data_IF_672381340003
#
_entry.id   IF_672381340003
#
_cell.length_a   1.000
_cell.length_b   1.000
_cell.length_c   1.000
_cell.angle_alpha   90.00
_cell.angle_beta   90.00
_cell.angle_gamma   90.00
#
_symmetry.space_group_name_H-M   'P 1'
#
loop_
_entity.id
_entity.type
_entity.pdbx_description
1 polymer ?
#
# COMPACT_ATOMS: atom_id res chain seq x y z
N UNK A 1 7.74 -29.49 41.44
CA UNK A 1 7.02 -28.71 39.91
C UNK A 1 6.94 -27.64 39.76
N UNK A 2 7.91 -26.92 38.81
CA UNK A 2 7.95 -25.94 37.78
C UNK A 2 7.23 -25.88 36.91
N UNK A 3 5.20 -25.23 37.00
CA UNK A 3 4.73 -25.78 35.63
C UNK A 3 5.28 -23.90 34.70
N UNK A 4 6.35 -24.29 33.76
CA UNK A 4 6.69 -23.53 33.01
C UNK A 4 5.74 -23.70 32.12
N UNK A 5 4.40 -23.41 32.16
CA UNK A 5 3.46 -22.85 31.01
C UNK A 5 4.21 -21.31 30.30
N UNK A 6 4.96 -21.66 29.42
CA UNK A 6 5.60 -20.57 28.46
C UNK A 6 4.16 -20.36 27.53
N UNK A 7 3.31 -19.56 28.24
CA UNK A 7 2.41 -19.05 27.74
C UNK A 7 2.76 -18.12 26.03
N UNK A 8 2.88 -18.27 24.72
CA UNK A 8 3.13 -17.21 23.94
C UNK A 8 2.33 -16.72 23.26
N UNK A 9 2.41 -15.36 24.24
CA UNK A 9 1.41 -14.25 23.88
C UNK A 9 1.32 -13.45 22.56
N UNK A 10 1.33 -13.98 21.54
CA UNK A 10 1.58 -13.94 20.06
C UNK A 10 -0.11 -13.62 19.75
N UNK A 11 -0.90 -12.44 20.32
CA UNK A 11 -2.06 -12.09 20.07
C UNK A 11 -1.72 -11.10 18.84
N UNK A 12 -2.04 -12.23 17.83
CA UNK A 12 -2.16 -11.98 16.50
C UNK A 12 -2.96 -11.02 15.73
N UNK A 13 -2.42 -9.74 16.04
CA UNK A 13 -2.78 -8.35 15.13
C UNK A 13 -3.56 -8.90 13.90
N UNK A 14 -4.75 -8.07 13.68
CA UNK A 14 -5.12 -8.31 11.90
C UNK A 14 -3.94 -7.25 11.36
N UNK A 15 -3.78 -8.03 9.95
CA UNK A 15 -2.96 -7.30 9.30
C UNK A 15 -3.61 -5.56 9.09
N UNK A 16 -3.47 -4.89 9.16
CA UNK A 16 -4.31 -3.20 8.73
C UNK A 16 -3.08 -2.60 7.60
N UNK A 17 -3.58 -2.82 6.47
CA UNK A 17 -2.94 -2.39 5.81
C UNK A 17 -3.84 -1.03 5.15
N UNK A 18 -3.15 -0.23 5.06
CA UNK A 18 -3.44 1.36 5.40
C UNK A 18 -3.81 1.59 3.92
N UNK A 19 -4.43 2.08 2.81
CA UNK A 19 -4.65 2.78 2.01
C UNK A 19 -4.73 4.46 2.26
N UNK A 20 -4.44 4.98 0.65
CA UNK A 20 -4.30 6.56 0.72
C UNK A 20 -5.74 7.17 1.15
N UNK A 21 -5.93 8.38 2.06
CA UNK A 21 -7.12 8.73 2.40
C UNK A 21 -7.44 8.15 3.45
N UNK A 22 -7.13 7.84 4.68
CA UNK A 22 -7.38 7.68 5.63
C UNK A 22 -7.95 5.76 5.87
N UNK A 23 -8.28 5.36 4.92
CA UNK A 23 -8.90 3.69 4.59
C UNK A 23 -7.97 2.62 5.51
N UNK A 24 -8.17 1.90 6.42
CA UNK A 24 -7.53 0.71 6.49
C UNK A 24 -8.35 -0.28 6.75
N UNK A 25 -7.99 -1.19 5.70
CA UNK A 25 -8.33 -2.41 5.61
C UNK A 25 -8.00 -3.61 6.59
N UNK A 26 -8.37 -4.39 7.43
CA UNK A 26 -7.86 -5.33 7.93
C UNK A 26 -8.07 -6.87 7.02
N UNK A 27 -6.59 -7.50 7.09
CA UNK A 27 -6.52 -8.50 6.25
C UNK A 27 -6.26 -9.80 6.95
N UNK A 28 -6.28 -11.08 6.22
CA UNK A 28 -6.58 -12.39 6.87
C UNK A 28 -4.68 -12.29 7.23
N UNK A 29 -4.56 -12.89 8.16
CA UNK A 29 -2.79 -13.07 8.53
C UNK A 29 -2.65 -14.32 8.67
N UNK A 30 -1.56 -14.98 8.62
CA UNK A 30 -1.24 -15.88 9.13
C UNK A 30 0.15 -15.74 10.21
N UNK A 31 0.45 -16.35 11.22
CA UNK A 31 1.26 -16.22 11.90
C UNK A 31 1.98 -17.46 12.53
N UNK A 32 3.39 -17.17 11.85
CA UNK A 32 4.01 -18.37 11.95
C UNK A 32 5.08 -18.41 13.17
N UNK A 33 4.81 -19.00 14.84
CA UNK A 33 6.07 -18.46 15.65
C UNK A 33 6.55 -20.41 16.05
N UNK A 34 7.74 -20.57 15.69
CA UNK A 34 8.52 -21.39 15.74
C UNK A 34 9.32 -21.37 17.37
N UNK A 35 9.05 -22.30 18.25
CA UNK A 35 9.64 -22.45 19.25
C UNK A 35 10.39 -23.59 19.81
N UNK A 36 11.69 -23.51 19.99
CA UNK A 36 12.54 -24.02 21.09
C UNK A 36 13.10 -24.19 22.63
N UNK A 37 12.56 -25.07 23.00
CA UNK A 37 12.56 -24.82 24.80
C UNK A 37 13.65 -26.07 25.19
N UNK A 38 14.77 -25.83 25.89
CA UNK A 38 15.81 -26.83 26.38
C UNK A 38 15.92 -26.52 27.72
N UNK A 39 15.70 -27.56 28.50
CA UNK A 39 15.63 -27.86 30.27
C UNK A 39 16.32 -28.80 30.82
N UNK A 40 17.67 -28.22 31.03
CA UNK A 40 18.55 -28.73 31.81
C UNK A 40 18.46 -28.59 33.07
N UNK A 41 18.32 -30.12 33.90
CA UNK A 41 17.98 -29.78 35.54
C UNK A 41 19.33 -31.20 35.51
N UNK A 42 20.22 -30.27 36.52
CA UNK A 42 21.21 -30.70 37.36
C UNK A 42 20.51 -31.34 38.83
N UNK A 43 20.22 -32.59 39.04
CA UNK A 43 19.91 -33.07 40.29
C UNK A 43 21.10 -32.88 41.51
N UNK A 44 20.80 -32.77 42.85
CA UNK A 44 22.01 -32.41 43.57
C UNK A 44 23.09 -34.01 44.28
N UNK A 45 22.23 -34.96 42.97
CA UNK A 45 22.33 -36.15 43.00
C UNK A 45 23.60 -36.85 42.08
N UNK A 46 24.57 -37.33 42.73
CA UNK A 46 25.57 -37.90 41.47
C UNK A 46 25.61 -38.60 40.37
N UNK A 47 24.17 -38.59 39.47
CA UNK A 47 23.74 -39.96 38.62
C UNK A 47 22.90 -39.44 37.89
N UNK A 48 22.61 -37.93 37.69
CA UNK A 48 21.49 -37.83 36.96
C UNK A 48 21.17 -36.40 35.91
N UNK A 49 22.04 -36.42 34.53
CA UNK A 49 21.90 -35.24 34.20
C UNK A 49 20.38 -35.57 33.07
N UNK A 50 19.35 -34.91 33.47
CA UNK A 50 18.24 -34.81 32.68
C UNK A 50 18.13 -33.69 31.80
N UNK A 51 18.23 -33.70 30.91
CA UNK A 51 17.87 -32.62 29.47
C UNK A 51 16.99 -33.20 28.44
N UNK A 52 16.05 -31.96 28.60
CA UNK A 52 14.90 -32.16 28.21
C UNK A 52 14.84 -31.14 26.78
N UNK A 53 14.73 -31.25 25.58
CA UNK A 53 14.58 -30.87 24.33
C UNK A 53 13.15 -30.78 23.96
N UNK A 54 12.54 -29.55 23.93
CA UNK A 54 11.43 -29.48 23.09
C UNK A 54 11.76 -28.02 22.50
N UNK A 55 10.76 -28.83 20.38
CA UNK A 55 10.52 -28.24 19.85
C UNK A 55 9.29 -27.95 19.86
N UNK A 56 8.76 -26.77 18.94
CA UNK A 56 7.12 -27.35 18.53
C UNK A 56 7.07 -25.75 17.85
N UNK A 57 6.26 -25.64 16.90
CA UNK A 57 5.59 -24.93 16.05
C UNK A 57 4.21 -24.29 16.42
N UNK A 58 3.77 -22.86 16.17
CA UNK A 58 2.37 -22.38 16.33
C UNK A 58 2.00 -21.80 15.57
N UNK A 59 0.63 -22.24 14.82
CA UNK A 59 0.11 -20.99 13.68
C UNK A 59 -0.94 -20.79 13.89
N UNK A 60 -1.09 -19.69 14.11
CA UNK A 60 -2.06 -18.57 14.65
C UNK A 60 -2.70 -18.33 12.83
N UNK A 61 -3.88 -18.20 12.73
CA UNK A 61 -4.73 -18.09 11.77
C UNK A 61 -5.68 -16.39 11.94
N UNK A 62 -5.75 -15.50 11.58
CA UNK A 62 -6.51 -14.58 12.28
C UNK A 62 -7.21 -14.72 10.68
N UNK A 63 -8.79 -14.68 10.40
CA UNK A 63 -9.99 -14.80 9.64
C UNK A 63 -10.53 -13.82 9.66
N UNK A 64 -10.85 -12.38 9.52
CA UNK A 64 -12.17 -11.65 9.70
C UNK A 64 -13.33 -12.37 9.44
N UNK A 65 -14.17 -12.21 10.61
CA UNK A 65 -15.68 -12.82 10.26
C UNK A 65 -16.54 -11.83 9.50
N UNK A 66 -16.37 -10.78 9.34
CA UNK A 66 -16.97 -9.75 8.16
C UNK A 66 -16.02 -9.71 6.63
N UNK A 67 -16.27 -10.65 5.65
CA UNK A 67 -15.99 -10.37 4.48
C UNK A 67 -17.00 -8.94 3.41
N UNK A 68 -17.59 -9.14 3.79
CA UNK A 68 -18.67 -7.49 3.14
C UNK A 68 -17.57 -6.28 3.29
N UNK A 69 -16.81 -6.42 4.57
CA UNK A 69 -16.51 -5.00 4.58
C UNK A 69 -14.98 -5.23 4.08
N UNK A 70 -14.25 -6.63 3.87
CA UNK A 70 -12.96 -6.09 2.93
C UNK A 70 -13.70 -6.39 2.10
N UNK A 71 -14.68 -6.64 1.16
CA UNK A 71 -14.57 -6.66 -0.43
C UNK A 71 -15.00 -5.11 -0.53
N UNK A 72 -15.79 -4.32 -0.06
CA UNK A 72 -15.65 -3.07 0.19
C UNK A 72 -14.69 -1.89 0.42
N UNK A 73 -13.89 -2.73 1.60
CA UNK A 73 -12.46 -2.15 1.26
C UNK A 73 -11.65 -2.38 -0.29
N UNK A 74 -11.50 -3.49 -0.62
CA UNK A 74 -10.67 -3.89 -1.98
C UNK A 74 -11.65 -2.86 -3.03
N UNK A 75 -12.89 -2.94 -2.93
CA UNK A 75 -13.58 -1.98 -3.96
C UNK A 75 -12.81 -0.51 -3.76
N UNK A 76 -13.11 -0.01 -2.71
CA UNK A 76 -12.63 1.26 -2.21
C UNK A 76 -10.97 1.37 -3.03
N UNK A 77 -9.64 0.50 -2.32
CA UNK A 77 -8.66 0.48 -2.81
C UNK A 77 -8.40 0.45 -4.76
N UNK A 78 -9.16 -0.45 -5.03
CA UNK A 78 -8.96 -0.07 -6.67
C UNK A 78 -9.63 1.10 -7.10
N UNK A 79 -10.70 1.83 -6.31
CA UNK A 79 -11.03 2.93 -7.15
C UNK A 79 -10.18 3.96 -6.90
N UNK A 80 -9.31 4.03 -5.12
CA UNK A 80 -8.38 4.68 -5.34
C UNK A 80 -6.70 4.94 -6.54
N UNK A 81 -7.01 3.70 -6.75
CA UNK A 81 -5.81 3.50 -7.95
C UNK A 81 -6.38 4.13 -9.10
N UNK A 82 -7.03 3.61 -9.73
CA UNK A 82 -7.82 4.72 -10.43
C UNK A 82 -7.96 6.14 -10.68
N UNK A 83 -8.09 6.56 -9.60
CA UNK A 83 -8.01 7.84 -8.93
C UNK A 83 -6.94 8.83 -9.20
N UNK A 84 -5.89 7.57 -8.51
CA UNK A 84 -4.22 7.85 -8.41
C UNK A 84 -3.70 8.60 -9.69
N UNK A 85 -4.13 7.84 -10.43
CA UNK A 85 -3.72 7.67 -12.23
C UNK A 85 -4.74 9.18 -12.84
N UNK A 86 -5.69 9.10 -12.71
CA UNK A 86 -6.51 10.14 -13.37
C UNK A 86 -5.88 11.51 -12.19
N UNK A 87 -6.02 11.47 -11.42
CA UNK A 87 -5.23 12.68 -10.69
C UNK A 87 -3.96 13.29 -11.09
N UNK A 88 -3.21 12.48 -11.35
CA UNK A 88 -1.94 12.57 -11.84
C UNK A 88 -2.08 13.31 -13.48
N UNK A 89 -3.24 12.84 -14.25
CA UNK A 89 -3.07 13.54 -15.06
C UNK A 89 -3.64 14.72 -15.39
N UNK A 90 -4.69 15.25 -14.50
CA UNK A 90 -5.06 15.81 -13.94
C UNK A 90 -4.40 16.89 -13.50
N UNK A 91 -3.54 16.73 -12.37
CA UNK A 91 -2.77 18.07 -12.09
C UNK A 91 -1.69 18.25 -13.11
N UNK A 92 -1.38 17.63 -14.18
CA UNK A 92 -0.39 17.22 -15.21
C UNK A 92 -1.00 18.77 -15.97
N UNK A 93 -2.72 18.73 -16.42
CA UNK A 93 -3.26 19.50 -17.01
C UNK A 93 -3.52 21.16 -16.29
N UNK A 94 -3.34 20.71 -15.19
CA UNK A 94 -3.79 22.13 -14.21
C UNK A 94 -2.02 22.85 -14.02
N UNK A 95 -1.45 21.95 -13.81
CA UNK A 95 0.04 23.16 -13.77
C UNK A 95 0.48 23.17 -14.65
N UNK A 96 0.55 23.11 -15.81
CA UNK A 96 0.66 23.31 -16.99
C UNK A 96 -0.11 24.75 -17.64
N UNK A 97 -1.55 24.68 -16.98
CA UNK A 97 -2.30 25.93 -17.36
C UNK A 97 -2.14 27.04 -16.15
N UNK A 98 -1.23 26.60 -15.33
CA UNK A 98 -1.18 27.82 -14.28
C UNK A 98 0.29 28.66 -14.68
N UNK A 99 1.38 27.40 -15.37
CA UNK A 99 3.18 27.79 -15.96
C UNK A 99 2.42 28.80 -16.60
N UNK A 100 1.70 28.42 -17.86
CA UNK A 100 1.08 28.80 -19.44
C UNK A 100 0.43 30.70 -19.14
N UNK A 101 -0.31 30.28 -18.09
CA UNK A 101 -1.25 31.87 -17.36
C UNK A 101 -0.27 32.50 -16.88
N UNK A 102 0.84 32.47 -16.01
CA UNK A 102 2.26 33.29 -15.27
C UNK A 102 3.12 32.99 -16.70
N UNK A 103 2.91 33.08 -17.45
CA UNK A 103 4.18 33.47 -19.07
C UNK A 103 5.20 32.46 -19.44
N UNK A 104 4.93 31.47 -18.55
CA UNK A 104 6.19 30.45 -18.79
C UNK A 104 5.89 29.21 -19.32
N UNK A 105 7.12 28.60 -19.62
CA UNK A 105 7.07 27.12 -20.66
C UNK A 105 7.99 26.46 -20.48
N UNK A 106 7.98 24.96 -20.87
CA UNK A 106 8.99 24.54 -20.92
C UNK A 106 9.91 25.10 -22.07
N UNK A 107 11.37 24.43 -21.65
CA UNK A 107 12.27 24.64 -23.15
C UNK A 107 12.12 23.64 -24.19
N UNK A 108 11.58 23.52 -25.75
CA UNK A 108 11.79 22.64 -26.66
C UNK A 108 13.14 22.10 -26.47
N UNK A 109 12.71 20.69 -26.80
CA UNK A 109 14.02 19.28 -26.65
C UNK A 109 14.11 19.20 -25.66
N UNK A 110 13.68 19.94 -24.27
CA UNK A 110 13.77 18.68 -23.07
C UNK A 110 12.99 17.92 -22.57
N UNK A 111 13.64 17.09 -21.85
CA UNK A 111 12.88 16.09 -21.43
C UNK A 111 11.12 15.82 -20.82
N UNK A 112 11.25 17.24 -20.22
CA UNK A 112 9.84 17.62 -20.24
C UNK A 112 8.74 17.92 -20.95
N UNK A 113 9.16 18.25 -21.92
CA UNK A 113 8.66 19.26 -22.98
C UNK A 113 7.42 18.56 -23.35
N UNK A 114 7.13 17.12 -23.61
CA UNK A 114 6.31 16.03 -23.20
C UNK A 114 4.48 16.53 -22.56
N UNK A 115 5.50 16.91 -21.20
CA UNK A 115 4.39 17.31 -20.11
C UNK A 115 3.00 18.30 -20.03
N UNK A 116 3.57 19.30 -21.25
CA UNK A 116 2.42 20.31 -21.91
C UNK A 116 1.90 20.38 -22.88
N UNK A 117 2.64 19.38 -24.28
CA UNK A 117 1.95 19.32 -25.01
C UNK A 117 0.75 19.25 -25.42
N UNK A 118 -0.30 18.50 -24.32
CA UNK A 118 -1.47 17.80 -24.84
C UNK A 118 -2.46 19.26 -24.79
N UNK A 119 -2.07 20.35 -23.83
CA UNK A 119 -2.69 21.17 -23.32
C UNK A 119 -2.10 22.47 -24.35
N UNK A 120 -3.36 23.13 -24.99
CA UNK A 120 -3.43 24.71 -25.69
C UNK A 120 -4.80 25.02 -25.48
N UNK A 121 -4.33 26.36 -25.56
CA UNK A 121 -5.19 27.92 -24.78
C UNK A 121 -6.40 27.47 -25.97
N UNK A 122 -7.42 27.90 -25.67
CA UNK A 122 -9.03 27.95 -26.66
C UNK A 122 -8.90 29.12 -27.94
N UNK A 123 -8.15 30.02 -27.68
CA UNK A 123 -7.61 31.22 -28.76
C UNK A 123 -6.95 30.73 -29.67
N UNK A 124 -5.84 29.64 -29.74
CA UNK A 124 -5.12 29.30 -30.66
C UNK A 124 -6.23 27.96 -31.41
N UNK A 125 -7.28 27.64 -30.65
CA UNK A 125 -7.86 26.61 -31.85
C UNK A 125 -8.90 27.34 -32.49
N UNK A 126 -9.50 28.72 -32.09
CA UNK A 126 -10.46 29.45 -33.05
C UNK A 126 -9.70 29.72 -34.64
N UNK A 127 -8.34 30.40 -33.75
CA UNK A 127 -7.64 30.94 -34.99
C UNK A 127 -7.13 29.66 -36.46
N UNK A 128 -7.11 28.66 -35.89
CA UNK A 128 -7.09 27.02 -36.75
C UNK A 128 -8.22 27.42 -37.84
N UNK A 129 -9.13 27.53 -36.80
CA UNK A 129 -10.92 27.15 -37.18
C UNK A 129 -10.93 28.41 -38.12
N UNK A 130 -10.81 29.61 -37.68
CA UNK A 130 -11.25 30.47 -38.86
C UNK A 130 -10.41 30.54 -40.21
N UNK A 131 -9.06 29.77 -39.86
CA UNK A 131 -8.10 29.88 -41.30
C UNK A 131 -8.71 28.50 -41.84
N UNK A 132 -9.34 28.14 -41.85
CA UNK A 132 -9.92 26.77 -42.77
C UNK A 132 -11.43 26.83 -42.18
N UNK A 133 -12.18 27.77 -42.56
CA UNK A 133 -13.02 28.22 -43.30
C UNK A 133 -12.89 28.84 -44.44
N UNK A 134 -12.91 28.69 -45.84
CA UNK A 134 -12.77 29.07 -46.63
C UNK A 134 -14.05 30.60 -47.21
N UNK A 135 -13.11 31.67 -47.23
CA UNK A 135 -14.22 32.82 -47.01
C UNK A 135 -14.44 32.75 -48.56
N UNK A 136 -16.04 32.03 -49.10
CA UNK A 136 -16.94 32.69 -50.09
C UNK A 136 -17.54 33.64 -50.12
#
# INVERSE_FOLDING_TARGET
MTNQAVQFQNNGAPSRQYFHGNNSCNGSTMQFSPFYMGNDTVPRDSDGYVRSNNFGVQLNFSVPLDGGMIETCKAIARKHEAKMRLDYELVRAIKCTEIMKAGFTFRPGSRVEVLCHDIVPIVALQKEKQTKTPNW
#
